data_IF_426905038132
#
_entry.id   IF_426905038132
#
_cell.length_a   1.000
_cell.length_b   1.000
_cell.length_c   1.000
_cell.angle_alpha   90.00
_cell.angle_beta   90.00
_cell.angle_gamma   90.00
#
_symmetry.space_group_name_H-M   'P 1'
#
loop_
_entity.id
_entity.type
_entity.pdbx_description
1 polymer ?
#
# COMPACT_ATOMS: atom_id res chain seq x y z
N UNK A 1 -4.30 1.55 5.35
CA UNK A 1 -3.24 1.94 4.45
C UNK A 1 -1.98 1.90 5.23
N UNK A 2 -1.09 1.59 5.40
CA UNK A 2 0.02 1.31 6.19
C UNK A 2 1.73 1.15 5.24
N UNK A 3 2.69 1.26 5.68
CA UNK A 3 4.14 1.58 5.45
C UNK A 3 4.96 0.24 6.02
N UNK A 4 5.76 -0.68 4.82
CA UNK A 4 6.63 -1.08 4.57
C UNK A 4 8.02 -0.58 4.81
N UNK A 5 8.69 0.10 5.57
CA UNK A 5 9.72 0.49 5.29
C UNK A 5 11.10 -0.10 5.94
N UNK A 6 12.23 0.34 5.60
CA UNK A 6 13.30 -0.24 5.85
C UNK A 6 13.90 -1.14 4.96
N UNK A 7 13.59 -1.29 3.48
CA UNK A 7 13.23 -2.16 2.48
C UNK A 7 14.56 -2.13 1.87
N UNK A 8 15.49 -3.30 1.70
CA UNK A 8 16.90 -2.84 0.76
C UNK A 8 16.38 -2.23 -0.90
N UNK A 9 17.45 -1.10 -0.84
CA UNK A 9 16.98 0.06 -1.80
C UNK A 9 17.24 -0.77 -3.37
N UNK A 10 16.29 -1.10 -4.26
CA UNK A 10 16.84 -1.73 -5.43
C UNK A 10 15.90 -1.07 -6.40
N UNK A 11 16.76 -1.39 -7.61
CA UNK A 11 16.53 -0.69 -9.42
C UNK A 11 17.13 0.85 -9.17
N UNK A 12 16.95 1.27 -10.58
CA UNK A 12 17.49 3.10 -10.74
C UNK A 12 16.71 3.29 -9.83
N UNK A 13 15.61 3.68 -9.26
CA UNK A 13 15.17 4.33 -8.57
C UNK A 13 15.30 4.14 -7.08
N UNK A 14 15.81 3.01 -6.65
CA UNK A 14 16.14 3.40 -5.56
C UNK A 14 14.97 3.07 -4.47
N UNK A 15 13.88 2.27 -4.80
CA UNK A 15 12.99 2.30 -4.02
C UNK A 15 13.27 1.54 -2.74
N UNK A 16 12.64 2.21 -1.31
CA UNK A 16 13.74 1.57 -0.41
C UNK A 16 12.16 1.07 0.85
N UNK A 17 10.80 1.83 0.39
CA UNK A 17 9.67 1.17 1.25
C UNK A 17 8.61 1.09 -0.07
N UNK A 18 7.46 0.56 0.77
CA UNK A 18 6.24 0.09 -0.34
C UNK A 18 4.80 0.83 1.13
N UNK A 19 4.41 1.92 0.01
CA UNK A 19 3.21 1.87 0.61
C UNK A 19 1.84 1.20 0.22
N UNK A 20 1.26 0.06 0.82
CA UNK A 20 0.30 -0.50 0.99
C UNK A 20 -0.97 0.13 1.01
N UNK A 21 -1.75 0.10 0.43
CA UNK A 21 -3.94 0.23 0.49
C UNK A 21 -4.41 -1.37 0.58
N UNK A 22 -5.33 -1.05 0.80
CA UNK A 22 -6.38 -1.88 0.39
C UNK A 22 -7.59 -1.39 0.62
N UNK A 23 -8.61 -1.82 -0.59
CA UNK A 23 -10.22 -1.03 0.11
C UNK A 23 -10.34 -2.41 0.53
N UNK A 24 -11.17 -1.78 1.87
CA UNK A 24 -11.94 -3.19 2.07
C UNK A 24 -13.32 -3.83 1.81
N UNK A 25 -13.68 -2.78 0.63
CA UNK A 25 -15.13 -3.15 0.30
C UNK A 25 -14.69 -4.41 -0.84
N UNK A 26 -13.45 -4.18 -1.71
CA UNK A 26 -13.12 -5.43 -2.79
C UNK A 26 -12.24 -6.49 -1.87
N UNK A 27 -11.72 -6.28 -0.71
CA UNK A 27 -10.56 -6.81 -0.19
C UNK A 27 -9.25 -6.76 -1.06
N UNK A 28 -9.09 -5.85 -1.96
CA UNK A 28 -8.32 -6.11 -2.73
C UNK A 28 -6.77 -5.53 -2.19
N UNK A 29 -5.92 -5.79 -2.34
CA UNK A 29 -4.06 -4.42 -2.04
C UNK A 29 -4.19 -3.95 -3.06
N UNK A 30 -3.49 -2.82 -2.95
CA UNK A 30 -2.48 -2.01 -4.01
C UNK A 30 -1.38 -1.92 -3.30
N UNK A 31 -0.19 -2.16 -4.12
CA UNK A 31 1.02 -2.24 -3.66
C UNK A 31 1.80 -0.50 -4.14
N UNK A 32 2.20 -0.10 -3.82
CA UNK A 32 3.12 1.22 -4.23
C UNK A 32 4.16 1.00 -3.51
N UNK A 33 5.39 1.12 -4.53
CA UNK A 33 6.82 1.55 -4.29
C UNK A 33 6.92 2.47 -4.63
N UNK A 34 7.70 2.88 -3.31
CA UNK A 34 8.50 4.28 -3.05
C UNK A 34 9.49 4.51 -2.02
N UNK A 35 9.56 5.76 -1.19
CA UNK A 35 10.84 6.17 -0.80
C UNK A 35 9.92 6.14 0.80
N UNK A 36 10.84 6.14 1.78
CA UNK A 36 10.31 6.38 3.31
C UNK A 36 10.18 7.68 3.77
N UNK A 37 11.18 8.47 2.79
CA UNK A 37 11.22 10.30 3.25
C UNK A 37 10.03 11.25 2.08
N UNK A 38 9.50 9.99 1.30
CA UNK A 38 8.65 11.03 0.19
C UNK A 38 7.37 11.90 0.77
N UNK A 39 7.39 13.03 0.22
CA UNK A 39 7.13 14.33 0.85
C UNK A 39 4.93 13.65 0.62
N UNK A 40 4.72 14.24 1.61
CA UNK A 40 2.81 14.56 1.66
C UNK A 40 2.41 14.93 -0.06
N UNK A 41 2.82 15.18 -0.61
CA UNK A 41 2.77 15.93 -2.17
C UNK A 41 3.24 14.54 -3.11
N UNK A 42 4.50 13.99 -2.71
CA UNK A 42 4.99 13.17 -3.56
C UNK A 42 3.92 11.82 -3.49
N UNK A 43 3.70 11.51 -1.83
CA UNK A 43 2.26 10.53 -1.55
C UNK A 43 1.02 10.63 -1.96
N UNK A 44 0.26 11.37 -1.82
CA UNK A 44 -0.75 11.89 -2.65
C UNK A 44 -0.83 11.85 -4.10
N UNK A 45 0.47 12.18 -5.06
CA UNK A 45 0.63 12.06 -6.47
C UNK A 45 0.53 9.76 -6.63
N UNK A 46 1.08 9.67 -5.89
CA UNK A 46 1.06 8.29 -5.71
C UNK A 46 -0.10 7.47 -6.00
N UNK A 47 -0.72 7.57 -4.30
CA UNK A 47 -2.25 7.39 -4.14
C UNK A 47 -3.36 7.77 -5.38
N UNK A 48 -2.73 9.00 -6.23
CA UNK A 48 -3.58 9.45 -6.90
C UNK A 48 -3.79 8.97 -8.42
N UNK A 49 -2.64 8.49 -8.01
CA UNK A 49 -2.47 7.77 -9.98
C UNK A 49 -2.77 6.69 -9.90
N UNK A 50 -2.71 5.60 -9.04
CA UNK A 50 -2.73 4.66 -8.69
C UNK A 50 -3.67 3.70 -8.24
N UNK A 51 -4.31 4.53 -7.15
CA UNK A 51 -5.84 4.24 -6.16
C UNK A 51 -6.91 4.62 -6.71
N UNK A 52 -6.89 6.23 -6.39
CA UNK A 52 -8.47 6.72 -6.76
C UNK A 52 -8.52 6.49 -8.36
N UNK A 53 -7.77 6.68 -9.26
CA UNK A 53 -7.58 6.28 -10.37
C UNK A 53 -8.63 5.21 -10.98
N UNK A 54 -7.99 3.89 -10.07
CA UNK A 54 -8.87 2.53 -10.03
C UNK A 54 -9.79 2.28 -9.06
N UNK A 55 -9.70 2.63 -7.87
CA UNK A 55 -11.06 2.22 -7.44
C UNK A 55 -11.93 3.34 -6.58
N UNK A 56 -11.30 5.18 -7.19
CA UNK A 56 -12.90 5.70 -7.08
C UNK A 56 -11.83 6.83 -5.85
N UNK A 57 -12.73 7.67 -5.45
CA UNK A 57 -12.28 8.14 -4.49
C UNK A 57 -12.87 7.87 -3.20
N UNK A 58 -12.36 7.16 -2.28
CA UNK A 58 -12.42 7.06 -0.82
C UNK A 58 -12.88 7.61 -0.02
N UNK A 59 -13.67 7.74 1.07
CA UNK A 59 -14.17 8.95 1.95
C UNK A 59 -13.92 8.33 3.71
N UNK A 60 -13.17 7.49 3.65
CA UNK A 60 -12.20 7.26 4.91
C UNK A 60 -10.65 6.17 4.70
N UNK A 61 -9.98 6.77 5.40
CA UNK A 61 -8.71 6.36 5.74
C UNK A 61 -8.51 5.99 7.13
N UNK A 62 -8.46 4.65 6.91
CA UNK A 62 -7.65 4.14 7.97
C UNK A 62 -6.47 4.01 7.99
N UNK A 63 -5.24 4.67 8.59
CA UNK A 63 -3.68 4.62 8.45
C UNK A 63 -3.70 5.35 10.02
N UNK A 64 -2.14 5.02 10.59
CA UNK A 64 -1.37 4.89 11.49
C UNK A 64 -0.73 6.10 11.51
N UNK A 65 -1.90 7.64 11.49
CA UNK A 65 -1.06 9.27 12.25
C UNK A 65 0.39 9.32 11.34
N UNK A 66 0.40 8.84 10.14
CA UNK A 66 2.00 9.75 9.67
C UNK A 66 1.57 10.98 8.83
N UNK A 67 2.37 11.66 9.00
CA UNK A 67 2.04 13.49 8.84
C UNK A 67 1.22 13.45 7.34
N UNK A 68 2.19 12.68 6.69
CA UNK A 68 1.96 12.38 4.90
C UNK A 68 -0.25 12.43 4.99
N UNK A 69 -0.31 11.86 5.52
CA UNK A 69 -1.98 11.80 5.20
C UNK A 69 -2.25 12.98 6.19
N UNK A 70 -2.55 13.44 7.20
CA UNK A 70 -3.17 14.55 7.63
C UNK A 70 -2.34 16.21 7.46
N UNK A 71 -1.96 15.54 6.02
CA UNK A 71 -1.73 17.65 5.75
C UNK A 71 -2.57 18.30 4.50
N UNK A 72 -2.89 19.66 4.99
CA UNK A 72 -3.54 20.81 4.35
C UNK A 72 -4.19 20.62 2.67
N UNK A 73 -3.03 19.51 2.01
CA UNK A 73 -3.27 19.13 1.06
C UNK A 73 -4.52 18.20 0.94
N UNK A 74 -4.53 16.68 1.63
CA UNK A 74 -5.44 16.40 1.34
C UNK A 74 -6.96 16.61 2.14
N UNK A 75 -6.90 17.92 2.67
CA UNK A 75 -8.25 18.40 3.30
C UNK A 75 -8.94 19.36 1.84
N UNK A 76 -7.62 20.08 1.22
CA UNK A 76 -7.81 20.29 -0.09
C UNK A 76 -8.39 19.99 -0.85
N UNK A 77 -7.72 18.93 -1.58
CA UNK A 77 -7.95 18.00 -2.45
C UNK A 77 -9.64 17.20 -2.30
N UNK A 78 -10.07 17.06 -0.97
CA UNK A 78 -10.80 16.51 -0.83
C UNK A 78 -12.24 17.45 -0.67
N UNK A 79 -12.16 18.75 -0.45
CA UNK A 79 -12.48 19.93 -0.69
C UNK A 79 -13.13 19.88 -2.17
N UNK A 80 -12.18 20.23 -3.07
CA UNK A 80 -12.37 19.60 -4.32
C UNK A 80 -13.14 19.41 -4.93
N UNK A 81 -13.10 18.10 -4.20
CA UNK A 81 -14.23 16.85 -4.86
C UNK A 81 -15.79 16.91 -4.36
N UNK A 82 -15.43 17.70 -3.49
CA UNK A 82 -17.23 18.20 -2.59
C UNK A 82 -17.42 17.17 -1.65
N UNK A 83 -16.10 16.52 -1.12
CA UNK A 83 -16.39 15.20 -0.29
C UNK A 83 -15.78 15.91 1.33
N UNK A 84 -15.67 14.85 2.42
CA UNK A 84 -14.93 15.22 3.58
C UNK A 84 -13.92 13.74 3.32
N UNK A 85 -12.85 13.80 4.28
CA UNK A 85 -12.17 13.13 4.46
C UNK A 85 -12.39 12.62 5.37
N UNK A 86 -12.65 11.60 6.31
CA UNK A 86 -12.15 11.27 7.86
C UNK A 86 -10.85 9.97 7.51
N UNK A 87 -10.45 10.88 9.10
CA UNK A 87 -8.74 9.59 9.12
C UNK A 87 -9.70 9.24 10.38
N UNK A 88 -9.68 7.79 10.70
CA UNK A 88 -9.47 6.80 11.61
C UNK A 88 -7.90 6.58 11.95
N UNK A 89 -7.50 6.24 13.33
CA UNK A 89 -6.70 5.69 14.13
C UNK A 89 -6.73 4.39 13.56
N UNK A 90 -6.25 3.56 13.51
CA UNK A 90 -5.62 2.26 14.36
C UNK A 90 -6.00 1.76 15.54
N UNK A 91 -5.84 2.86 16.59
CA UNK A 91 -6.36 3.06 17.82
C UNK A 91 -7.79 2.55 18.62
N UNK A 92 -8.78 2.03 17.68
CA UNK A 92 -9.38 1.47 17.88
C UNK A 92 -9.86 0.43 17.32
N UNK A 93 -9.89 -0.58 17.80
CA UNK A 93 -10.08 -2.07 17.29
C UNK A 93 -11.37 -2.44 16.99
N UNK A 94 -11.48 -2.19 16.20
CA UNK A 94 -13.33 -2.66 15.09
C UNK A 94 -13.20 -4.16 15.48
N UNK A 95 -14.18 -4.72 15.75
CA UNK A 95 -15.04 -5.77 16.58
C UNK A 95 -14.44 -7.40 15.83
N UNK A 96 -13.97 -7.12 14.76
CA UNK A 96 -13.77 -8.08 13.31
C UNK A 96 -12.29 -8.87 13.73
N UNK A 97 -11.38 -7.27 13.78
CA UNK A 97 -9.91 -7.53 13.53
C UNK A 97 -9.25 -7.97 12.47
N UNK A 98 -10.25 -7.84 11.15
CA UNK A 98 -10.02 -8.74 10.02
C UNK A 98 -9.16 -7.91 9.09
N UNK A 99 -9.01 -6.64 9.32
CA UNK A 99 -8.41 -5.51 8.65
C UNK A 99 -6.85 -5.18 8.96
N UNK A 100 -7.15 -5.63 10.40
CA UNK A 100 -5.15 -5.36 10.74
C UNK A 100 -4.60 -6.57 10.52
N UNK A 101 -5.16 -7.87 10.59
CA UNK A 101 -4.79 -9.27 10.39
C UNK A 101 -4.30 -9.43 8.85
N UNK A 102 -5.08 -8.61 8.01
CA UNK A 102 -5.16 -8.84 6.52
C UNK A 102 -3.46 -8.22 6.09
N UNK A 103 -3.70 -6.65 6.64
CA UNK A 103 -2.09 -5.47 6.45
C UNK A 103 -1.38 -6.38 7.27
N UNK A 104 -1.08 -6.68 8.39
CA UNK A 104 -0.11 -7.09 9.00
C UNK A 104 0.58 -8.89 8.06
N UNK A 105 -0.55 -9.53 7.52
CA UNK A 105 -0.15 -10.60 6.60
C UNK A 105 0.36 -10.13 5.25
N UNK A 106 -0.30 -9.29 4.61
CA UNK A 106 0.42 -8.78 3.14
C UNK A 106 1.94 -7.98 3.54
N UNK A 107 2.15 -7.40 5.07
CA UNK A 107 3.42 -6.62 5.33
C UNK A 107 4.52 -7.73 5.11
N UNK A 108 4.33 -9.01 5.79
CA UNK A 108 5.11 -9.98 6.07
C UNK A 108 5.08 -10.93 5.05
N UNK A 109 4.24 -10.70 3.50
CA UNK A 109 4.56 -10.95 2.67
C UNK A 109 5.31 -10.44 1.94
N UNK A 110 5.09 -8.99 1.77
CA UNK A 110 5.91 -8.09 1.24
C UNK A 110 7.61 -8.23 1.82
N UNK A 111 7.41 -8.22 3.05
CA UNK A 111 8.80 -8.75 3.33
C UNK A 111 9.54 -9.65 3.07
N UNK A 112 9.19 -10.84 2.67
CA UNK A 112 9.32 -12.00 2.47
C UNK A 112 9.70 -12.20 0.91
N UNK A 113 8.60 -11.53 0.30
CA UNK A 113 9.17 -11.24 -1.37
C UNK A 113 10.04 -10.32 -1.31
N UNK A 114 10.21 -9.11 -0.71
CA UNK A 114 12.08 -8.36 -0.32
C UNK A 114 12.99 -9.45 -0.43
N UNK A 115 13.05 -10.10 0.96
CA UNK A 115 13.86 -10.97 1.36
C UNK A 115 14.24 -12.08 0.09
N UNK A 116 13.60 -12.66 -0.48
CA UNK A 116 13.95 -13.37 -1.23
C UNK A 116 14.04 -13.12 -2.87
N UNK A 117 13.70 -11.72 -3.40
CA UNK A 117 13.63 -11.16 -4.61
C UNK A 117 15.27 -10.65 -4.28
N UNK A 118 16.51 -10.90 -3.43
CA UNK A 118 17.78 -10.78 -3.30
C UNK A 118 18.38 -12.20 -3.83
N UNK A 119 17.67 -13.49 -3.85
CA UNK A 119 18.26 -14.39 -4.80
C UNK A 119 17.87 -15.16 -5.78
N UNK A 120 16.71 -14.45 -6.70
CA UNK A 120 16.55 -15.19 -7.53
C UNK A 120 18.19 -14.27 -8.81
N UNK A 121 19.38 -14.55 -8.57
CA UNK A 121 20.09 -14.45 -9.47
C UNK A 121 20.91 -15.65 -10.28
N UNK A 122 19.86 -16.03 -10.40
CA UNK A 122 20.60 -17.35 -11.18
C UNK A 122 20.05 -17.40 -12.50
N UNK A 123 19.04 -17.05 -12.93
CA UNK A 123 18.04 -16.66 -14.40
C UNK A 123 18.83 -15.06 -15.14
N UNK A 124 20.15 -15.25 -15.73
CA UNK A 124 20.90 -14.09 -16.53
C UNK A 124 20.20 -12.81 -17.50
N UNK A 125 19.04 -13.15 -17.48
CA UNK A 125 18.05 -12.44 -18.42
C UNK A 125 17.29 -11.08 -17.35
N UNK A 126 16.86 -11.63 -16.32
CA UNK A 126 15.95 -10.51 -15.32
C UNK A 126 16.58 -10.28 -13.79
N UNK A 127 16.72 -9.55 -13.78
CA UNK A 127 16.98 -8.79 -12.18
C UNK A 127 15.42 -8.58 -11.68
N UNK A 128 15.34 -9.54 -10.90
CA UNK A 128 14.17 -9.27 -9.95
C UNK A 128 14.02 -8.77 -9.07
N UNK A 129 14.11 -7.10 -9.08
CA UNK A 129 13.96 -6.12 -7.91
C UNK A 129 12.52 -6.76 -7.07
N UNK A 130 12.29 -6.50 -5.88
CA UNK A 130 11.53 -6.86 -5.41
C UNK A 130 10.02 -6.10 -5.62
N UNK A 131 10.15 -4.64 -5.78
CA UNK A 131 9.13 -4.15 -6.55
C UNK A 131 8.60 -4.73 -7.94
N UNK A 132 9.38 -5.14 -8.76
CA UNK A 132 8.72 -6.42 -9.91
C UNK A 132 7.63 -7.17 -9.49
N UNK A 133 7.64 -7.25 -8.33
CA UNK A 133 6.93 -8.77 -8.04
C UNK A 133 5.80 -8.02 -7.46
N UNK A 134 5.43 -7.22 -7.41
CA UNK A 134 4.07 -6.17 -6.68
C UNK A 134 3.15 -6.91 -7.36
N UNK A 135 2.69 -6.46 -8.98
CA UNK A 135 1.47 -7.01 -9.46
C UNK A 135 1.08 -8.46 -9.49
N UNK A 136 1.80 -9.28 -9.37
CA UNK A 136 1.65 -10.53 -9.52
C UNK A 136 1.25 -11.29 -8.00
N UNK A 137 1.50 -9.96 -6.93
CA UNK A 137 1.27 -10.22 -5.50
C UNK A 137 -0.25 -9.83 -5.80
N UNK A 138 -0.63 -8.59 -5.96
CA UNK A 138 -1.71 -7.99 -5.96
C UNK A 138 -2.50 -9.39 -6.75
N UNK A 139 -2.15 -10.23 -7.58
CA UNK A 139 -3.23 -10.57 -8.17
C UNK A 139 -3.36 -12.24 -7.83
N UNK A 140 -2.27 -12.81 -7.50
CA UNK A 140 -2.33 -13.71 -6.45
C UNK A 140 -3.16 -13.62 -5.19
N UNK A 141 -3.73 -12.72 -4.06
CA UNK A 141 -4.22 -12.59 -3.60
C UNK A 141 -5.55 -12.07 -3.63
N UNK A 142 -5.85 -11.22 -5.17
CA UNK A 142 -7.23 -10.94 -5.40
C UNK A 142 -7.63 -12.67 -6.64
N UNK A 143 -7.11 -13.37 -6.29
CA UNK A 143 -7.29 -15.30 -7.00
C UNK A 143 -7.45 -16.21 -6.02
N UNK A 144 -6.56 -15.54 -4.92
CA UNK A 144 -6.61 -16.36 -3.45
C UNK A 144 -8.27 -16.79 -2.69
N UNK A 145 -8.91 -17.75 -2.30
CA UNK A 145 -9.76 -17.92 -1.61
C UNK A 145 -9.60 -17.23 -0.10
N UNK A 146 -9.86 -16.26 -0.28
CA UNK A 146 -10.01 -15.42 1.49
C UNK A 146 -11.49 -15.78 2.30
N UNK A 147 -11.76 -16.19 3.98
CA UNK A 147 -12.67 -16.38 4.25
C UNK A 147 -13.34 -15.25 4.29
N UNK A 148 -13.16 -14.56 3.79
CA UNK A 148 -14.27 -12.93 3.23
C UNK A 148 -14.87 -13.43 2.26
N UNK A 149 -14.90 -13.87 1.56
CA UNK A 149 -15.48 -14.16 0.31
C UNK A 149 -16.32 -15.10 -0.12
N UNK A 150 -16.86 -16.22 0.96
CA UNK A 150 -18.00 -16.92 1.38
C UNK A 150 -18.94 -15.60 2.18
#
# INVERSE_FOLDING_TARGET
MDWVAGLQPRGDRSYNSCLMTVDIFSNTPIFLPCHKDDTAINTALLIWNRVISWTGIFTNINSDRETKFNSALWKNLYQLFGKKLSFSTAYHPQPDGLDERMIQTLEDVVRRVCAYGVGFKYCDLFTHHWFTLLPALELEYKTSIHASNN
#
